data_IF_243047028132
#
_entry.id   IF_243047028132
#
_cell.length_a   1.000
_cell.length_b   1.000
_cell.length_c   1.000
_cell.angle_alpha   90.00
_cell.angle_beta   90.00
_cell.angle_gamma   90.00
#
_symmetry.space_group_name_H-M   'P 1'
#
loop_
_entity.id
_entity.type
_entity.pdbx_description
1 polymer ?
#
# COMPACT_ATOMS: atom_id res chain seq x y z
N UNK A 1 73.13 138.12 62.52
CA UNK A 1 72.62 137.42 61.52
C UNK A 1 73.28 137.15 60.21
N UNK A 2 74.21 136.33 60.23
CA UNK A 2 75.44 135.67 59.23
C UNK A 2 74.21 135.15 58.18
N UNK A 3 74.65 135.46 57.12
CA UNK A 3 74.51 135.44 55.76
C UNK A 3 74.07 133.98 54.96
N UNK A 4 74.91 132.94 56.05
CA UNK A 4 74.81 131.63 56.03
C UNK A 4 73.44 131.18 56.87
N UNK A 5 72.68 131.49 57.83
CA UNK A 5 71.83 131.43 58.19
C UNK A 5 70.32 131.42 57.36
N UNK A 6 70.77 132.57 56.63
CA UNK A 6 69.29 133.35 55.80
C UNK A 6 69.12 132.57 54.76
N UNK A 7 70.47 131.95 53.91
CA UNK A 7 70.27 130.68 52.88
C UNK A 7 70.07 129.61 53.67
N UNK A 8 70.12 128.91 54.94
CA UNK A 8 69.70 127.88 55.70
C UNK A 8 68.13 127.89 55.79
N UNK A 9 67.59 129.04 55.85
CA UNK A 9 66.39 128.83 56.41
C UNK A 9 65.24 129.08 54.80
N UNK A 10 65.78 129.61 53.83
CA UNK A 10 65.90 129.36 52.38
C UNK A 10 65.22 127.85 52.11
N UNK A 11 66.51 127.38 51.85
CA UNK A 11 66.45 125.99 51.86
C UNK A 11 65.66 124.81 52.69
N UNK A 12 65.56 125.53 53.99
CA UNK A 12 64.62 124.20 54.67
C UNK A 12 63.15 124.76 54.73
N UNK A 13 63.02 126.17 53.74
CA UNK A 13 61.31 126.08 53.43
C UNK A 13 61.30 125.25 51.98
N UNK A 14 61.83 125.63 51.03
CA UNK A 14 61.92 124.86 50.39
C UNK A 14 62.02 123.07 50.01
N UNK A 15 63.06 122.77 51.28
CA UNK A 15 62.87 121.28 51.56
C UNK A 15 61.68 120.82 51.99
N UNK A 16 60.44 122.03 52.77
CA UNK A 16 59.48 121.62 54.01
C UNK A 16 58.33 121.66 52.71
N UNK A 17 58.07 122.47 51.32
CA UNK A 17 56.76 122.49 50.50
C UNK A 17 57.54 121.12 50.05
N UNK A 18 58.88 120.83 49.44
CA UNK A 18 59.16 119.64 48.44
C UNK A 18 58.25 118.26 48.97
N UNK A 19 58.81 118.35 50.18
CA UNK A 19 58.25 117.17 51.64
C UNK A 19 56.53 116.77 51.32
N UNK A 20 55.97 118.29 51.10
CA UNK A 20 54.60 118.22 51.35
C UNK A 20 54.17 118.26 50.62
N UNK A 21 54.42 118.07 49.00
CA UNK A 21 53.74 117.58 47.51
C UNK A 21 53.96 116.46 47.76
N UNK A 22 55.09 115.66 48.37
CA UNK A 22 55.46 114.02 48.04
C UNK A 22 54.92 113.12 49.04
N UNK A 23 54.37 113.87 50.03
CA UNK A 23 53.34 113.35 51.34
C UNK A 23 52.06 113.03 50.61
N UNK A 24 51.66 114.07 50.09
CA UNK A 24 50.30 114.22 49.29
C UNK A 24 49.99 113.09 48.35
N UNK A 25 51.39 112.96 47.11
CA UNK A 25 51.32 111.90 45.93
C UNK A 25 51.35 110.59 46.94
N UNK A 26 52.17 110.50 47.76
CA UNK A 26 52.63 109.29 48.06
C UNK A 26 50.65 108.68 49.28
N UNK A 27 50.07 109.42 49.86
CA UNK A 27 48.95 109.26 50.58
C UNK A 27 48.05 108.90 49.44
N UNK A 28 47.51 110.23 48.25
CA UNK A 28 46.82 109.47 47.16
C UNK A 28 46.96 107.77 46.09
N UNK A 29 48.35 107.41 46.66
CA UNK A 29 48.30 106.33 45.76
C UNK A 29 48.30 105.31 47.14
N UNK A 30 47.76 105.54 48.16
CA UNK A 30 47.89 104.06 49.22
C UNK A 30 46.82 104.05 48.35
N UNK A 31 46.38 102.74 48.32
CA UNK A 31 45.75 101.91 47.80
C UNK A 31 45.10 101.00 49.07
N UNK A 32 44.01 101.35 49.42
CA UNK A 32 43.26 100.82 49.89
C UNK A 32 42.77 99.15 49.96
N UNK A 33 44.13 98.22 50.34
CA UNK A 33 44.36 97.13 50.10
C UNK A 33 43.12 96.32 50.88
N UNK A 34 42.19 96.56 52.04
CA UNK A 34 41.46 96.02 52.01
C UNK A 34 40.29 95.74 51.43
N UNK A 35 39.99 96.62 50.15
CA UNK A 35 38.72 96.69 49.54
C UNK A 35 39.31 95.64 47.95
N UNK A 36 40.57 96.09 47.91
CA UNK A 36 41.16 94.92 46.89
C UNK A 36 41.39 93.46 46.98
N UNK A 37 41.09 93.40 48.45
CA UNK A 37 41.28 91.55 49.29
C UNK A 37 39.67 91.70 48.97
N UNK A 38 38.97 92.11 49.14
CA UNK A 38 37.49 91.75 49.25
C UNK A 38 37.43 91.73 48.00
N UNK A 39 37.30 92.68 46.86
CA UNK A 39 37.30 92.19 45.48
C UNK A 39 38.02 90.61 44.48
N UNK A 40 39.33 91.42 45.34
CA UNK A 40 39.56 89.98 44.98
C UNK A 40 39.01 88.52 45.60
N UNK A 41 38.50 88.52 46.83
CA UNK A 41 37.82 87.39 47.55
C UNK A 41 36.54 86.99 46.79
N UNK A 42 35.74 88.15 46.09
CA UNK A 42 34.24 87.77 45.30
C UNK A 42 34.75 87.76 43.64
N UNK A 43 35.62 87.84 43.56
CA UNK A 43 36.07 87.25 41.74
C UNK A 43 36.49 85.71 42.36
N UNK A 44 37.52 85.69 42.71
CA UNK A 44 37.45 84.23 43.54
C UNK A 44 36.35 83.06 43.59
N UNK A 45 35.65 83.25 44.20
CA UNK A 45 34.32 82.52 44.68
C UNK A 45 33.55 82.88 43.49
N UNK A 46 33.14 83.91 42.42
CA UNK A 46 32.70 83.96 41.33
C UNK A 46 33.32 82.85 40.41
N UNK A 47 34.55 82.93 40.25
CA UNK A 47 35.08 81.63 39.27
C UNK A 47 34.78 80.01 40.11
N UNK A 48 35.00 80.14 40.94
CA UNK A 48 35.05 78.87 41.74
C UNK A 48 33.35 78.32 40.96
N UNK A 49 32.40 79.47 41.57
CA UNK A 49 30.97 78.86 40.96
C UNK A 49 30.60 78.81 39.45
N UNK A 50 31.48 79.51 38.38
CA UNK A 50 31.46 79.26 37.48
C UNK A 50 31.95 77.35 36.94
N UNK A 51 32.81 77.57 37.32
CA UNK A 51 34.21 76.25 37.04
C UNK A 51 33.16 75.19 37.59
N UNK A 52 32.57 75.00 39.39
CA UNK A 52 31.36 74.21 39.44
C UNK A 52 30.50 73.41 38.53
N UNK A 53 30.16 75.29 38.22
CA UNK A 53 28.63 74.85 37.47
C UNK A 53 28.79 74.10 35.99
N UNK A 54 30.04 74.67 35.17
CA UNK A 54 30.71 73.95 34.24
C UNK A 54 30.76 72.34 34.16
N UNK A 55 31.13 72.00 35.06
CA UNK A 55 31.85 70.80 35.91
C UNK A 55 30.56 69.98 35.97
N UNK A 56 29.50 70.53 36.45
CA UNK A 56 28.62 69.64 36.63
C UNK A 56 27.59 69.53 35.49
N UNK A 57 27.30 70.59 34.76
CA UNK A 57 26.59 70.89 33.11
C UNK A 57 27.61 69.81 32.27
N UNK A 58 28.93 69.64 32.37
CA UNK A 58 29.10 67.82 31.89
C UNK A 58 29.42 66.93 32.09
N UNK A 59 29.02 66.45 33.43
CA UNK A 59 28.71 65.54 34.19
C UNK A 59 27.16 65.38 34.23
N UNK A 60 26.77 66.35 34.20
CA UNK A 60 25.17 65.33 33.23
C UNK A 60 25.31 65.49 32.00
N UNK A 61 25.86 66.14 31.21
CA UNK A 61 25.64 65.37 29.79
C UNK A 61 26.76 64.46 29.64
N UNK A 62 27.29 64.20 30.47
CA UNK A 62 28.28 62.88 30.19
C UNK A 62 27.35 61.92 30.63
N UNK A 63 27.00 61.69 31.62
CA UNK A 63 25.53 60.82 32.50
C UNK A 63 24.56 60.85 31.47
N UNK A 64 23.88 61.58 30.39
CA UNK A 64 22.68 61.62 29.47
C UNK A 64 23.48 61.19 28.27
N UNK A 65 24.18 61.01 28.05
CA UNK A 65 25.16 60.07 26.78
C UNK A 65 25.63 58.70 27.44
N UNK A 66 25.84 58.22 28.39
CA UNK A 66 25.95 56.70 29.06
C UNK A 66 24.83 56.25 29.45
N UNK A 67 23.71 57.00 29.71
CA UNK A 67 22.33 56.43 29.60
C UNK A 67 21.92 56.07 28.31
N UNK A 68 21.80 56.94 27.33
CA UNK A 68 21.36 56.77 25.42
C UNK A 68 22.47 55.73 25.19
N UNK A 69 23.71 55.29 25.52
CA UNK A 69 24.49 54.33 25.35
C UNK A 69 23.91 53.30 25.69
N UNK A 70 23.67 53.06 27.02
CA UNK A 70 23.29 51.70 27.82
C UNK A 70 21.66 51.44 26.85
N UNK A 71 21.10 52.43 26.58
CA UNK A 71 19.37 52.08 26.20
C UNK A 71 20.08 51.36 24.75
N UNK A 72 20.46 52.10 24.50
CA UNK A 72 21.52 51.72 22.76
C UNK A 72 21.65 49.92 22.46
N UNK A 73 22.42 49.97 23.40
CA UNK A 73 23.08 48.62 23.68
C UNK A 73 22.22 47.49 23.82
N UNK A 74 20.88 47.93 24.60
CA UNK A 74 19.76 46.90 25.31
C UNK A 74 19.21 46.70 24.39
N UNK A 75 18.78 47.74 23.57
CA UNK A 75 18.05 47.88 22.18
C UNK A 75 18.62 47.16 20.73
N UNK A 76 20.04 46.96 20.74
CA UNK A 76 20.58 46.17 19.90
C UNK A 76 20.36 44.59 20.33
N UNK A 77 20.99 44.57 21.50
CA UNK A 77 20.36 43.11 22.13
C UNK A 77 19.29 42.47 21.93
N UNK A 78 18.30 43.10 22.28
CA UNK A 78 16.78 42.64 22.12
C UNK A 78 16.22 42.78 20.91
N UNK A 79 16.95 43.46 19.89
CA UNK A 79 16.88 43.63 18.62
C UNK A 79 17.91 42.36 17.64
N UNK A 80 18.94 41.64 18.07
CA UNK A 80 19.41 41.00 17.93
C UNK A 80 18.65 39.15 18.19
N UNK A 81 18.10 39.38 19.80
CA UNK A 81 17.70 37.87 19.92
C UNK A 81 16.54 37.77 19.35
N UNK A 82 15.48 38.99 19.08
CA UNK A 82 14.39 38.92 17.80
C UNK A 82 14.86 38.46 16.41
N UNK A 83 15.88 38.60 15.76
CA UNK A 83 16.69 38.14 15.10
C UNK A 83 16.95 36.89 14.58
N UNK A 84 17.33 36.51 15.78
CA UNK A 84 17.74 35.08 16.04
C UNK A 84 16.37 34.39 16.24
N UNK A 85 15.43 34.78 17.05
CA UNK A 85 14.60 33.66 17.07
C UNK A 85 13.34 33.63 15.84
N UNK A 86 13.52 35.19 14.93
CA UNK A 86 12.91 34.92 13.59
C UNK A 86 13.51 33.90 12.64
N UNK A 87 14.84 33.87 13.03
CA UNK A 87 15.59 33.24 12.33
C UNK A 87 15.57 31.69 12.15
N UNK A 88 15.32 31.39 13.54
CA UNK A 88 15.06 30.28 13.54
C UNK A 88 13.56 29.47 13.96
N UNK A 89 12.38 30.43 13.38
CA UNK A 89 10.98 30.41 13.18
C UNK A 89 11.56 30.10 12.01
N UNK A 90 11.67 30.43 11.11
CA UNK A 90 11.68 30.79 9.28
C UNK A 90 12.33 29.26 9.07
N UNK A 91 13.70 28.99 9.56
CA UNK A 91 13.81 27.04 9.24
C UNK A 91 13.05 26.71 10.24
N UNK A 92 12.62 26.56 10.77
CA UNK A 92 11.30 25.46 11.50
C UNK A 92 10.05 25.68 10.47
N UNK A 93 9.81 26.96 10.05
CA UNK A 93 8.67 26.63 9.14
C UNK A 93 8.71 25.81 7.70
N UNK A 94 10.05 26.41 7.32
CA UNK A 94 11.03 25.69 5.89
C UNK A 94 10.70 24.05 6.05
N UNK A 95 11.17 23.73 7.04
CA UNK A 95 11.21 22.11 7.78
C UNK A 95 10.03 21.70 7.37
N UNK A 96 9.22 22.36 8.10
CA UNK A 96 7.61 21.51 8.19
C UNK A 96 7.07 21.71 6.45
N UNK A 97 7.28 23.30 5.84
CA UNK A 97 6.59 22.65 4.71
C UNK A 97 7.75 21.75 3.33
N UNK A 98 8.73 21.69 3.43
CA UNK A 98 9.66 20.27 3.12
C UNK A 98 8.89 19.19 3.34
N UNK A 99 8.67 18.98 4.38
CA UNK A 99 7.81 16.91 5.13
C UNK A 99 6.47 17.52 4.38
N UNK A 100 5.74 18.33 4.89
CA UNK A 100 4.58 18.61 4.17
C UNK A 100 4.27 18.26 2.10
N UNK A 101 5.82 18.78 2.01
CA UNK A 101 5.65 18.86 0.37
C UNK A 101 5.98 17.18 0.14
N UNK A 102 6.98 16.65 0.73
CA UNK A 102 7.31 15.25 0.65
C UNK A 102 5.86 14.46 0.79
N UNK A 103 5.26 14.33 1.96
CA UNK A 103 3.79 13.86 2.30
C UNK A 103 2.74 14.38 1.25
N UNK A 104 2.94 15.56 0.65
CA UNK A 104 1.88 15.84 -0.65
C UNK A 104 1.76 14.57 -1.87
N UNK A 105 3.49 14.85 -2.01
CA UNK A 105 4.25 14.12 -3.16
C UNK A 105 3.67 12.72 -2.79
N UNK A 106 3.80 11.76 -1.46
CA UNK A 106 3.78 10.43 -1.16
C UNK A 106 2.14 10.70 -1.52
N UNK A 107 1.45 11.16 -0.64
CA UNK A 107 -0.26 10.66 -1.15
C UNK A 107 -0.61 10.92 -2.81
N UNK A 108 -0.12 12.34 -3.32
CA UNK A 108 -0.30 12.29 -4.90
C UNK A 108 0.39 10.67 -5.61
N UNK A 109 1.21 10.04 -5.36
CA UNK A 109 1.84 8.71 -5.77
C UNK A 109 0.63 7.63 -5.21
N UNK A 110 0.27 7.78 -3.76
CA UNK A 110 -0.52 6.74 -3.70
C UNK A 110 -2.10 6.63 -4.46
N UNK A 111 -2.45 7.98 -5.05
CA UNK A 111 -3.70 8.60 -5.75
C UNK A 111 -3.84 7.68 -6.79
N UNK A 112 -2.44 7.77 -7.49
CA UNK A 112 -2.07 7.27 -8.91
C UNK A 112 -2.26 5.85 -8.82
N UNK A 113 -1.76 5.59 -7.89
CA UNK A 113 -1.60 3.90 -7.83
C UNK A 113 -2.82 2.90 -7.64
N UNK A 114 -3.70 3.71 -6.66
CA UNK A 114 -5.18 3.72 -6.61
C UNK A 114 -5.80 3.66 -7.60
N UNK A 115 -6.36 5.01 -8.24
CA UNK A 115 -6.36 4.84 -9.73
C UNK A 115 -6.09 4.08 -10.66
N UNK A 116 -4.87 3.37 -10.87
CA UNK A 116 -4.14 2.17 -11.79
C UNK A 116 -5.02 1.22 -11.27
N UNK A 117 -5.01 0.95 -9.62
CA UNK A 117 -5.45 -0.12 -9.55
C UNK A 117 -7.14 -0.67 -9.79
N UNK A 118 -8.11 0.46 -9.51
CA UNK A 118 -9.38 0.43 -10.06
C UNK A 118 -9.11 0.66 -11.70
N UNK A 119 -8.97 1.20 -12.39
CA UNK A 119 -9.12 0.95 -13.81
C UNK A 119 -8.73 -0.37 -14.35
N UNK A 120 -7.50 -0.99 -13.72
CA UNK A 120 -7.31 -2.25 -13.69
C UNK A 120 -8.51 -3.15 -13.29
N UNK A 121 -9.30 -2.93 -12.01
CA UNK A 121 -10.06 -4.27 -11.87
C UNK A 121 -11.30 -3.81 -12.30
N UNK A 122 -11.53 -2.30 -13.69
CA UNK A 122 -12.99 -2.07 -14.36
C UNK A 122 -12.72 -2.90 -15.23
N UNK A 123 -11.27 -2.98 -15.62
CA UNK A 123 -11.17 -3.69 -17.21
C UNK A 123 -11.38 -5.24 -16.74
N UNK A 124 -10.64 -5.71 -15.08
CA UNK A 124 -11.16 -7.06 -15.47
C UNK A 124 -12.60 -7.62 -15.17
N UNK A 125 -13.08 -6.71 -14.27
CA UNK A 125 -14.76 -6.86 -14.50
C UNK A 125 -15.40 -6.66 -15.43
N UNK A 126 -15.08 -6.40 -16.35
CA UNK A 126 -15.98 -6.02 -17.91
C UNK A 126 -15.43 -7.21 -18.69
N UNK A 127 -14.12 -8.04 -18.48
CA UNK A 127 -13.80 -9.05 -19.25
C UNK A 127 -14.45 -10.40 -18.63
N UNK A 128 -14.83 -10.67 -17.16
CA UNK A 128 -15.63 -11.84 -16.72
C UNK A 128 -17.16 -11.08 -16.91
N UNK A 129 -17.58 -10.06 -17.29
CA UNK A 129 -18.58 -9.87 -17.55
C UNK A 129 -18.87 -10.45 -18.91
N UNK A 130 -18.05 -10.19 -19.91
CA UNK A 130 -17.85 -10.87 -21.10
C UNK A 130 -17.94 -12.33 -21.05
N UNK A 131 -17.01 -12.66 -20.55
CA UNK A 131 -16.67 -14.41 -20.45
C UNK A 131 -17.77 -15.03 -19.64
N UNK A 132 -18.70 -14.24 -18.77
CA UNK A 132 -20.02 -14.81 -18.53
C UNK A 132 -21.58 -14.88 -20.04
N UNK A 133 -21.48 -13.66 -20.17
CA UNK A 133 -22.01 -13.66 -20.91
C UNK A 133 -21.79 -14.69 -22.10
N UNK A 134 -20.72 -15.03 -22.60
CA UNK A 134 -20.44 -16.46 -23.71
C UNK A 134 -20.40 -17.33 -22.98
N UNK A 135 -20.18 -18.14 -21.96
CA UNK A 135 -20.71 -19.07 -21.55
C UNK A 135 -22.17 -19.23 -21.38
N UNK A 136 -22.98 -17.54 -21.22
CA UNK A 136 -24.64 -18.20 -20.80
C UNK A 136 -24.76 -18.72 -22.44
N UNK A 137 -24.31 -17.64 -23.35
CA UNK A 137 -25.27 -17.83 -25.07
C UNK A 137 -24.31 -19.45 -25.15
N UNK A 138 -23.11 -19.76 -24.89
CA UNK A 138 -22.91 -21.24 -25.21
C UNK A 138 -23.64 -22.54 -24.31
N UNK A 139 -24.23 -22.01 -23.47
CA UNK A 139 -24.83 -23.12 -22.55
C UNK A 139 -26.53 -22.81 -23.22
N UNK A 140 -26.92 -21.88 -24.04
CA UNK A 140 -28.26 -21.95 -24.82
C UNK A 140 -28.19 -22.06 -25.60
N UNK A 141 -27.06 -22.34 -26.66
CA UNK A 141 -26.61 -22.87 -27.72
C UNK A 141 -26.57 -24.35 -27.82
N UNK A 142 -26.28 -25.10 -26.73
CA UNK A 142 -25.79 -26.80 -26.02
C UNK A 142 -27.11 -26.95 -25.68
N UNK A 143 -28.27 -26.29 -24.78
CA UNK A 143 -29.34 -26.96 -24.52
C UNK A 143 -30.19 -26.96 -25.67
N UNK A 144 -30.51 -26.04 -27.27
CA UNK A 144 -30.56 -26.08 -27.77
C UNK A 144 -30.44 -27.33 -28.55
N UNK A 145 -29.04 -27.33 -29.14
CA UNK A 145 -28.71 -28.90 -29.53
C UNK A 145 -28.82 -29.86 -28.94
N UNK A 146 -28.57 -30.12 -28.20
CA UNK A 146 -29.20 -31.33 -26.78
C UNK A 146 -30.72 -31.66 -27.27
N UNK A 147 -31.64 -30.44 -27.45
CA UNK A 147 -32.95 -30.57 -28.07
C UNK A 147 -33.30 -31.34 -28.91
N UNK A 148 -32.56 -30.70 -30.34
CA UNK A 148 -32.86 -31.34 -31.63
C UNK A 148 -32.13 -32.42 -31.66
N UNK A 149 -30.81 -33.01 -30.55
CA UNK A 149 -30.25 -34.34 -30.68
C UNK A 149 -31.52 -34.81 -30.57
N UNK A 150 -31.79 -35.19 -29.28
CA UNK A 150 -33.25 -35.71 -28.54
C UNK A 150 -34.48 -35.99 -29.92
N UNK A 151 -35.04 -34.60 -30.23
CA UNK A 151 -35.56 -34.92 -31.38
C UNK A 151 -35.39 -35.72 -32.60
N UNK A 152 -33.97 -35.79 -32.71
CA UNK A 152 -33.32 -36.61 -33.95
C UNK A 152 -33.56 -38.32 -33.73
N UNK A 153 -33.26 -38.65 -32.34
CA UNK A 153 -32.94 -39.74 -31.63
C UNK A 153 -34.58 -40.39 -31.87
N UNK A 154 -35.19 -39.87 -31.46
CA UNK A 154 -36.77 -40.21 -31.16
C UNK A 154 -37.30 -40.43 -32.49
N UNK A 155 -36.91 -39.88 -33.82
CA UNK A 155 -37.27 -39.74 -34.77
C UNK A 155 -36.90 -41.44 -35.32
N UNK A 156 -35.45 -41.32 -35.14
CA UNK A 156 -34.78 -42.36 -36.04
C UNK A 156 -35.18 -43.66 -34.87
N UNK A 157 -35.61 -43.91 -33.67
CA UNK A 157 -36.22 -44.67 -33.02
C UNK A 157 -37.48 -45.39 -33.69
N UNK A 158 -38.03 -44.39 -33.49
CA UNK A 158 -39.30 -44.50 -34.46
C UNK A 158 -39.49 -45.40 -35.59
N UNK A 159 -38.67 -44.82 -36.19
CA UNK A 159 -38.31 -45.50 -38.04
C UNK A 159 -37.80 -46.61 -37.96
N UNK A 160 -36.75 -47.08 -37.09
CA UNK A 160 -36.13 -48.28 -36.46
C UNK A 160 -37.17 -48.97 -36.05
N UNK A 161 -38.01 -49.08 -35.59
CA UNK A 161 -39.38 -49.82 -35.12
C UNK A 161 -39.91 -49.91 -36.46
N UNK A 162 -40.52 -48.77 -37.20
CA UNK A 162 -41.52 -49.60 -38.20
C UNK A 162 -40.61 -50.06 -39.24
N UNK A 163 -39.46 -50.18 -39.42
CA UNK A 163 -38.74 -51.26 -40.10
C UNK A 163 -38.54 -52.49 -39.60
N UNK A 164 -38.68 -52.68 -37.99
CA UNK A 164 -38.26 -53.96 -37.82
C UNK A 164 -40.02 -54.95 -37.43
N UNK A 165 -40.98 -54.01 -37.42
CA UNK A 165 -42.16 -54.29 -38.00
C UNK A 165 -42.71 -54.67 -39.33
N UNK A 166 -41.81 -54.22 -40.24
CA UNK A 166 -41.98 -54.84 -41.72
C UNK A 166 -40.90 -55.64 -41.96
N UNK A 167 -39.88 -55.79 -41.32
CA UNK A 167 -39.36 -56.99 -41.61
C UNK A 167 -39.71 -57.97 -40.78
N UNK A 168 -40.64 -57.95 -39.63
CA UNK A 168 -41.36 -58.83 -39.14
C UNK A 168 -42.30 -59.30 -40.45
N UNK A 169 -43.16 -58.69 -40.61
CA UNK A 169 -43.90 -59.04 -41.83
C UNK A 169 -43.82 -59.66 -42.81
N UNK A 170 -42.57 -59.11 -43.37
CA UNK A 170 -41.83 -59.78 -44.52
C UNK A 170 -41.15 -61.12 -44.56
N UNK A 171 -40.78 -61.11 -43.44
CA UNK A 171 -40.60 -62.90 -42.83
C UNK A 171 -41.66 -63.72 -42.54
N UNK A 172 -43.06 -63.34 -42.10
CA UNK A 172 -44.06 -63.57 -42.16
C UNK A 172 -44.47 -64.32 -43.48
N UNK A 173 -44.88 -62.99 -43.73
CA UNK A 173 -44.91 -63.41 -45.25
C UNK A 173 -43.82 -64.39 -46.54
N UNK A 174 -43.38 -64.66 -46.23
CA UNK A 174 -42.28 -65.16 -46.68
C UNK A 174 -42.01 -66.57 -46.00
N UNK A 175 -42.41 -66.90 -44.51
CA UNK A 175 -43.16 -68.30 -44.21
C UNK A 175 -44.32 -68.36 -44.79
N UNK A 176 -45.04 -67.82 -44.85
CA UNK A 176 -46.52 -68.63 -45.11
C UNK A 176 -46.21 -68.67 -46.73
N UNK A 177 -45.24 -67.82 -47.75
CA UNK A 177 -45.18 -68.31 -48.88
C UNK A 177 -44.27 -69.81 -49.20
N UNK A 178 -43.49 -69.75 -48.31
CA UNK A 178 -42.90 -70.72 -48.05
C UNK A 178 -43.66 -72.23 -47.80
N UNK A 179 -43.94 -72.44 -46.48
CA UNK A 179 -45.24 -73.58 -46.12
C UNK A 179 -46.44 -73.46 -47.48
N UNK A 180 -47.05 -72.37 -48.18
CA UNK A 180 -47.84 -72.81 -49.66
C UNK A 180 -46.84 -73.48 -50.48
N UNK A 181 -45.56 -73.22 -50.91
CA UNK A 181 -44.66 -73.47 -51.85
C UNK A 181 -44.36 -75.16 -51.39
N UNK A 182 -44.16 -75.07 -49.54
CA UNK A 182 -43.75 -76.79 -49.45
C UNK A 182 -44.96 -77.35 -49.39
N UNK A 183 -46.43 -76.87 -48.87
CA UNK A 183 -47.84 -77.94 -49.21
C UNK A 183 -48.17 -78.14 -50.65
N UNK A 184 -47.96 -77.00 -51.53
CA UNK A 184 -47.79 -77.65 -53.27
C UNK A 184 -46.71 -78.32 -53.59
N UNK A 185 -45.35 -78.25 -53.66
CA UNK A 185 -44.37 -79.42 -53.25
C UNK A 185 -44.92 -80.89 -52.57
N UNK A 186 -45.17 -80.82 -51.46
CA UNK A 186 -46.05 -81.98 -51.10
C UNK A 186 -47.32 -82.27 -51.42
N UNK A 187 -47.91 -81.67 -52.07
CA UNK A 187 -48.87 -81.94 -53.34
C UNK A 187 -48.76 -82.94 -54.38
N UNK A 188 -47.58 -82.01 -55.52
CA UNK A 188 -46.70 -82.42 -56.40
C UNK A 188 -45.83 -83.57 -55.84
N UNK A 189 -45.51 -83.82 -54.54
CA UNK A 189 -44.67 -85.38 -53.75
C UNK A 189 -45.86 -86.61 -53.54
N UNK A 190 -46.99 -85.93 -52.95
CA UNK A 190 -48.43 -86.80 -52.96
C UNK A 190 -48.58 -87.81 -53.81
N UNK A 191 -48.50 -86.83 -55.15
CA UNK A 191 -48.43 -87.12 -56.53
C UNK A 191 -47.45 -88.05 -56.86
N UNK A 192 -46.22 -87.61 -56.30
CA UNK A 192 -45.17 -88.45 -56.78
C UNK A 192 -44.31 -89.07 -55.51
N UNK A 193 -44.90 -90.32 -54.94
CA UNK A 193 -44.03 -90.37 -53.82
C UNK A 193 -43.51 -90.26 -52.23
N UNK A 194 -43.97 -90.33 -51.32
CA UNK A 194 -42.89 -90.74 -50.44
C UNK A 194 -42.12 -90.10 -49.25
N UNK A 195 -42.55 -89.65 -47.80
CA UNK A 195 -41.49 -89.95 -46.73
C UNK A 195 -39.96 -88.91 -46.76
N UNK A 196 -40.55 -88.47 -45.72
CA UNK A 196 -39.82 -87.34 -45.02
C UNK A 196 -38.36 -88.41 -43.95
N UNK A 197 -38.34 -88.16 -43.22
CA UNK A 197 -37.14 -87.02 -42.73
C UNK A 197 -35.73 -87.16 -42.02
N UNK A 198 -34.90 -86.20 -41.93
CA UNK A 198 -33.85 -85.98 -40.85
C UNK A 198 -33.55 -84.20 -40.60
N UNK A 199 -33.79 -83.48 -39.84
CA UNK A 199 -33.78 -83.47 -38.03
C UNK A 199 -32.25 -83.80 -37.78
N UNK A 200 -31.71 -83.02 -37.38
CA UNK A 200 -32.02 -81.93 -36.19
C UNK A 200 -30.49 -81.36 -35.41
N UNK A 201 -30.69 -80.51 -34.56
CA UNK A 201 -29.46 -79.35 -34.54
C UNK A 201 -28.45 -79.12 -33.01
N UNK A 202 -27.67 -78.53 -33.00
CA UNK A 202 -27.07 -77.74 -31.31
C UNK A 202 -26.85 -76.22 -31.97
N UNK A 203 -26.90 -75.47 -31.10
CA UNK A 203 -26.73 -75.31 -29.80
C UNK A 203 -25.09 -75.30 -28.50
N UNK A 204 -24.41 -74.23 -28.36
CA UNK A 204 -24.97 -73.03 -28.07
C UNK A 204 -23.65 -71.82 -27.47
N UNK A 205 -23.81 -71.09 -26.75
CA UNK A 205 -22.52 -70.77 -26.73
C UNK A 205 -22.35 -70.37 -24.61
N UNK A 206 -20.97 -70.01 -24.48
CA UNK A 206 -20.99 -70.27 -22.49
C UNK A 206 -20.11 -68.91 -22.78
N UNK A 207 -20.62 -68.10 -21.58
CA UNK A 207 -19.71 -66.98 -21.21
C UNK A 207 -19.35 -67.07 -20.07
N UNK A 208 -17.82 -66.68 -19.58
CA UNK A 208 -17.19 -67.50 -18.34
C UNK A 208 -16.97 -65.78 -17.59
N UNK A 209 -17.34 -65.03 -16.61
CA UNK A 209 -17.04 -64.30 -15.79
C UNK A 209 -16.13 -64.27 -14.97
N UNK A 210 -14.52 -63.73 -14.62
CA UNK A 210 -13.71 -63.94 -13.39
C UNK A 210 -13.67 -62.94 -13.07
N UNK A 211 -14.14 -63.35 -11.29
CA UNK A 211 -13.98 -62.68 -9.95
C UNK A 211 -11.91 -62.94 -10.33
N UNK A 212 -11.39 -61.79 -10.23
CA UNK A 212 -10.24 -61.35 -9.47
C UNK A 212 -10.06 -60.76 -8.00
N UNK A 213 -9.45 -61.49 -6.99
CA UNK A 213 -9.48 -61.00 -5.63
C UNK A 213 -7.69 -60.31 -5.69
N UNK A 214 -7.44 -59.32 -6.32
CA UNK A 214 -5.97 -59.02 -6.11
C UNK A 214 -6.19 -57.34 -5.82
N UNK A 215 -4.97 -57.19 -5.32
CA UNK A 215 -4.54 -56.01 -3.84
C UNK A 215 -5.12 -55.07 -5.09
N UNK A 216 -5.82 -53.50 -4.61
CA UNK A 216 -6.29 -52.63 -6.11
C UNK A 216 -4.82 -51.66 -5.49
N UNK A 217 -4.12 -51.44 -6.59
CA UNK A 217 -3.35 -50.28 -6.61
C UNK A 217 -3.35 -49.62 -8.19
N UNK A 218 -3.06 -47.98 -7.74
CA UNK A 218 -3.16 -47.42 -8.86
C UNK A 218 -2.56 -45.79 -8.22
N UNK A 219 -2.67 -44.98 -8.90
CA UNK A 219 -1.99 -43.35 -9.02
C UNK A 219 -3.06 -42.14 -9.10
N UNK A 220 -2.88 -41.49 -8.03
CA UNK A 220 -3.57 -40.22 -8.39
C UNK A 220 -3.70 -39.27 -9.86
N UNK A 221 -4.43 -39.21 -10.20
CA UNK A 221 -4.28 -38.76 -11.77
C UNK A 221 -4.67 -36.69 -11.78
N UNK A 222 -6.03 -36.34 -11.24
CA UNK A 222 -6.18 -35.19 -10.60
C UNK A 222 -6.44 -35.02 -8.87
N UNK A 223 -5.85 -33.55 -8.63
CA UNK A 223 -6.45 -32.93 -7.60
C UNK A 223 -7.44 -31.64 -7.82
N UNK A 224 -8.26 -31.73 -7.19
CA UNK A 224 -9.06 -29.97 -7.39
C UNK A 224 -9.83 -30.05 -5.32
N UNK A 225 -8.76 -29.40 -4.76
CA UNK A 225 -9.12 -29.49 -3.37
C UNK A 225 -9.20 -30.64 -2.66
N UNK A 226 -10.40 -30.82 -2.54
CA UNK A 226 -10.51 -32.00 -1.67
C UNK A 226 -11.31 -33.39 -2.26
N UNK A 227 -10.95 -33.17 -3.95
CA UNK A 227 -11.18 -34.48 -4.63
C UNK A 227 -9.85 -34.93 -5.37
N UNK A 228 -10.04 -36.22 -5.06
CA UNK A 228 -8.87 -36.49 -6.01
C UNK A 228 -9.60 -37.69 -7.01
N UNK A 229 -9.30 -37.94 -8.30
CA UNK A 229 -9.49 -38.49 -9.11
C UNK A 229 -8.65 -39.88 -9.24
N UNK A 230 -8.72 -40.71 -9.19
CA UNK A 230 -7.88 -42.36 -9.36
C UNK A 230 -7.75 -42.65 -10.54
N UNK A 231 -6.66 -43.47 -10.93
CA UNK A 231 -6.52 -44.10 -11.96
C UNK A 231 -7.61 -45.24 -12.30
N UNK A 232 -8.23 -45.76 -10.96
CA UNK A 232 -8.91 -47.01 -10.77
C UNK A 232 -10.11 -46.95 -10.95
N UNK A 233 -10.85 -47.30 -11.68
CA UNK A 233 -12.66 -48.05 -11.62
C UNK A 233 -13.53 -49.29 -11.32
N UNK A 234 -14.19 -49.45 -11.48
CA UNK A 234 -15.07 -50.66 -11.18
C UNK A 234 -14.98 -51.77 -11.98
N UNK A 235 -13.98 -51.58 -12.84
CA UNK A 235 -13.49 -52.71 -14.16
C UNK A 235 -12.13 -52.93 -12.91
N UNK A 236 -11.58 -52.47 -12.31
CA UNK A 236 -10.83 -53.09 -11.14
C UNK A 236 -11.27 -53.61 -9.54
N UNK A 237 -12.58 -53.51 -9.78
CA UNK A 237 -13.17 -53.93 -8.78
C UNK A 237 -13.41 -52.61 -7.44
N UNK A 238 -13.26 -51.21 -8.01
CA UNK A 238 -13.90 -50.44 -6.82
C UNK A 238 -15.13 -49.97 -6.55
N UNK A 239 -15.83 -50.01 -5.61
CA UNK A 239 -16.86 -49.74 -5.35
C UNK A 239 -16.95 -48.49 -4.54
N UNK A 240 -18.61 -47.93 -4.73
CA UNK A 240 -18.75 -46.67 -3.81
C UNK A 240 -18.49 -47.06 -2.11
N UNK A 241 -17.55 -45.72 -1.73
CA UNK A 241 -17.62 -45.95 -0.35
C UNK A 241 -16.19 -46.98 0.07
N UNK A 242 -16.11 -47.13 -0.58
CA UNK A 242 -14.51 -48.24 -0.18
C UNK A 242 -13.26 -46.68 -0.17
N UNK A 243 -12.17 -47.05 1.26
CA UNK A 243 -11.28 -46.89 1.57
C UNK A 243 -10.31 -46.49 0.93
N UNK A 244 -9.29 -45.57 0.33
CA UNK A 244 -8.34 -46.24 -0.03
C UNK A 244 -6.77 -45.06 1.01
N UNK A 245 -5.88 -45.40 0.65
CA UNK A 245 -4.40 -45.26 1.81
C UNK A 245 -3.35 -44.88 0.65
N UNK A 246 -3.25 -43.40 0.92
CA UNK A 246 -2.68 -42.63 -0.37
C UNK A 246 -1.18 -42.34 0.51
N UNK A 247 -0.21 -43.04 -0.23
CA UNK A 247 1.37 -42.79 0.12
C UNK A 247 2.45 -42.19 -1.22
N UNK A 248 3.28 -42.29 -0.76
CA UNK A 248 4.60 -41.54 -1.39
C UNK A 248 5.86 -42.33 -0.85
N UNK A 249 6.14 -43.09 -1.34
CA UNK A 249 7.62 -43.94 -0.80
C UNK A 249 6.94 -44.51 0.25
N UNK A 250 7.72 -44.49 1.69
CA UNK A 250 7.22 -45.26 2.52
C UNK A 250 6.32 -44.12 3.70
N UNK A 251 6.53 -43.11 2.81
CA UNK A 251 5.38 -41.99 4.14
C UNK A 251 3.71 -42.28 3.31
N UNK A 252 2.98 -42.09 4.50
CA UNK A 252 1.56 -41.84 4.65
C UNK A 252 1.04 -40.80 4.31
N UNK A 253 0.20 -40.20 3.43
CA UNK A 253 -0.21 -38.83 3.15
C UNK A 253 -1.89 -38.90 3.50
N UNK A 254 -2.31 -39.79 3.47
CA UNK A 254 -3.94 -39.64 4.10
C UNK A 254 -4.91 -40.92 3.33
N UNK A 255 -5.94 -40.50 3.97
CA UNK A 255 -6.72 -41.79 3.24
C UNK A 255 -8.05 -41.06 2.74
N UNK A 256 -8.51 -41.46 1.79
CA UNK A 256 -9.63 -40.91 0.50
C UNK A 256 -10.43 -42.13 0.30
N UNK A 257 -11.80 -41.29 0.53
CA UNK A 257 -13.11 -42.15 0.46
C UNK A 257 -13.89 -42.03 -0.75
N UNK A 258 -14.14 -43.13 -2.03
CA UNK A 258 -14.89 -43.28 -3.17
C UNK A 258 -16.14 -42.65 -3.13
N UNK A 259 -16.45 -41.57 -3.79
CA UNK A 259 -17.70 -41.08 -3.71
C UNK A 259 -18.38 -41.50 -5.26
N UNK A 260 -17.63 -41.74 -6.14
CA UNK A 260 -17.94 -41.69 -7.73
C UNK A 260 -17.07 -42.94 -8.26
N UNK A 261 -17.61 -43.96 -8.93
CA UNK A 261 -16.84 -45.07 -10.03
C UNK A 261 -17.50 -44.55 -11.18
N UNK A 262 -16.49 -44.45 -12.26
CA UNK A 262 -16.49 -44.87 -13.37
C UNK A 262 -15.93 -46.13 -13.78
N UNK A 263 -16.06 -46.93 -15.00
CA UNK A 263 -15.43 -47.80 -15.78
C UNK A 263 -13.84 -47.79 -15.47
N UNK A 264 -13.22 -46.84 -15.80
CA UNK A 264 -12.05 -46.99 -15.88
C UNK A 264 -11.06 -45.95 -14.47
N UNK A 265 -12.02 -45.36 -14.14
CA UNK A 265 -11.53 -44.04 -12.79
C UNK A 265 -12.43 -44.27 -11.80
N UNK A 266 -11.78 -43.37 -11.00
CA UNK A 266 -12.98 -43.22 -9.60
C UNK A 266 -12.79 -41.97 -9.18
N UNK A 267 -13.44 -41.22 -8.51
CA UNK A 267 -13.35 -39.81 -7.80
C UNK A 267 -13.73 -39.93 -6.38
N UNK A 268 -12.89 -39.88 -5.45
CA UNK A 268 -12.75 -39.89 -3.80
C UNK A 268 -12.45 -38.18 -3.26
N UNK A 269 -13.08 -38.79 -2.28
CA UNK A 269 -12.67 -37.23 -1.43
C UNK A 269 -12.02 -37.58 -0.06
N UNK A 270 -11.10 -36.65 0.60
CA UNK A 270 -10.22 -37.04 1.61
C UNK A 270 -10.90 -36.92 2.48
N UNK A 271 -10.74 -37.89 3.56
CA UNK A 271 -11.24 -37.96 4.87
C UNK A 271 -10.12 -37.81 5.77
N UNK A 272 -8.90 -38.03 5.31
CA UNK A 272 -7.51 -37.40 5.70
C UNK A 272 -6.76 -37.41 5.27
N UNK A 273 -6.00 -36.01 5.82
CA UNK A 273 -4.88 -35.17 4.98
C UNK A 273 -3.71 -34.44 6.01
N UNK A 274 -2.54 -35.54 6.02
CA UNK A 274 -1.56 -35.37 6.86
C UNK A 274 -0.37 -35.05 5.90
N UNK A 275 -0.49 -34.82 4.73
CA UNK A 275 0.73 -33.94 4.08
C UNK A 275 0.23 -33.38 2.50
N UNK A 276 1.03 -32.75 1.69
CA UNK A 276 0.19 -32.31 0.75
C UNK A 276 0.47 -33.41 -0.56
N UNK A 277 -0.35 -33.76 -0.68
CA UNK A 277 -0.69 -34.73 -2.10
C UNK A 277 -0.67 -34.27 -3.64
N UNK A 278 0.19 -34.53 -4.21
CA UNK A 278 0.47 -34.33 -5.10
C UNK A 278 0.01 -35.58 -6.45
N UNK A 279 0.10 -34.84 -7.94
CA UNK A 279 -0.53 -36.13 -8.74
C UNK A 279 0.74 -36.70 -9.06
N UNK A 280 0.22 -38.40 -9.48
CA UNK A 280 1.21 -39.17 -9.16
C UNK A 280 1.46 -40.21 -7.90
N UNK A 281 0.92 -39.74 -6.55
CA UNK A 281 0.82 -40.57 -5.45
C UNK A 281 -0.04 -41.60 -5.73
N UNK A 282 0.78 -42.69 -5.00
CA UNK A 282 0.03 -44.06 -4.46
C UNK A 282 -0.85 -44.16 -4.04
N UNK A 283 -1.76 -44.93 -4.47
CA UNK A 283 -3.27 -45.67 -3.30
C UNK A 283 -2.96 -46.95 -3.92
N UNK A 284 -3.49 -47.67 -2.40
CA UNK A 284 -4.17 -48.78 -2.28
C UNK A 284 -4.86 -49.22 -0.89
N UNK A 285 -6.01 -50.10 -1.80
CA UNK A 285 -6.72 -50.37 -0.80
C UNK A 285 -6.26 -51.40 0.50
N UNK A 286 -5.41 -52.18 0.50
CA UNK A 286 -4.50 -53.31 1.36
C UNK A 286 -3.69 -52.93 1.74
N UNK A 287 -2.94 -52.23 2.79
CA UNK A 287 -1.16 -51.69 3.66
C UNK A 287 -0.51 -53.56 3.75
#
# INVERSE_FOLDING_TARGET
>A
MTTLTKVFIVVLAFCAVAFSMLVIAFASQTKNYYKEAQDNRAWALQEQAIRSSGESLNKVTLENYQSQISNLQKELSDLRTQTEKNAGQMAAINNQLLAEQQKTASLTGQVTQLTSMINAGDAERKELQTQLQNVRNDNTALRTDNLKLAETNQKLELQAQLYEQQIRLLKEQNFSLSDRVEKLRSKVQDTAAGNAPSQTPGTGPASVSGTSDSPIIGEITDIRDNLAGLSIGSAQGVKDGMEFIVYRGAQYLGKLKITKVLPEQSAGEFTQRQGDIHKGDKVTDKF
#
